data_IF_613369944914
#
_entry.id   IF_613369944914
#
_cell.length_a   1.000
_cell.length_b   1.000
_cell.length_c   1.000
_cell.angle_alpha   90.00
_cell.angle_beta   90.00
_cell.angle_gamma   90.00
#
_symmetry.space_group_name_H-M   'P 1'
#
loop_
_entity.id
_entity.type
_entity.pdbx_description
1 polymer ?
#
# COMPACT_ATOMS: atom_id res chain seq x y z
N UNK A 1 11.33 19.21 -2.48
CA UNK A 1 11.47 18.85 -3.84
C UNK A 1 10.30 18.69 -4.09
N UNK A 2 10.12 18.36 -5.47
CA UNK A 2 8.57 17.92 -5.69
C UNK A 2 8.58 16.44 -6.22
N UNK A 3 7.89 15.38 -6.11
CA UNK A 3 7.47 14.50 -6.57
C UNK A 3 5.91 14.54 -7.63
N UNK A 4 6.01 14.60 -8.49
CA UNK A 4 4.73 14.60 -9.91
C UNK A 4 4.48 13.53 -10.65
N UNK A 5 3.96 12.34 -9.40
CA UNK A 5 3.55 11.77 -10.25
C UNK A 5 2.51 11.13 -11.14
N UNK A 6 1.90 12.03 -11.78
CA UNK A 6 1.17 12.24 -12.94
C UNK A 6 2.08 11.59 -13.97
N UNK A 7 3.82 12.07 -14.32
CA UNK A 7 4.63 11.88 -14.44
C UNK A 7 5.45 10.99 -14.17
N UNK A 8 5.47 10.20 -13.01
CA UNK A 8 6.33 9.37 -12.99
C UNK A 8 5.94 7.83 -13.61
N UNK A 9 6.80 6.93 -14.30
CA UNK A 9 6.73 5.50 -14.78
C UNK A 9 5.80 4.78 -13.64
N UNK A 10 4.63 4.00 -13.86
CA UNK A 10 4.17 3.14 -12.95
C UNK A 10 4.81 1.51 -13.08
N UNK A 11 5.19 1.30 -12.29
CA UNK A 11 5.71 -0.25 -11.96
C UNK A 11 4.72 -1.24 -12.04
N UNK A 12 4.57 -2.19 -12.48
CA UNK A 12 3.49 -3.18 -11.98
C UNK A 12 4.41 -4.66 -11.20
N UNK A 13 4.46 -4.79 -10.20
CA UNK A 13 4.32 -5.92 -9.22
C UNK A 13 3.75 -7.03 -9.16
N UNK A 14 3.69 -8.16 -10.10
CA UNK A 14 2.82 -9.32 -9.80
C UNK A 14 3.06 -10.01 -8.70
N UNK A 15 1.95 -10.30 -8.19
CA UNK A 15 2.61 -11.51 -6.72
C UNK A 15 3.11 -10.79 -5.58
N UNK A 16 3.17 -9.40 -5.67
CA UNK A 16 4.00 -8.46 -4.24
C UNK A 16 3.49 -8.84 -3.08
N UNK A 17 5.26 -9.61 -2.36
CA UNK A 17 5.17 -10.13 -1.32
C UNK A 17 4.21 -11.37 -0.84
N UNK A 18 3.80 -12.13 -2.14
CA UNK A 18 3.01 -13.37 -2.05
C UNK A 18 1.47 -13.02 -2.02
N UNK A 19 1.16 -11.89 -2.58
CA UNK A 19 0.03 -11.43 -2.76
C UNK A 19 -0.67 -11.90 -4.26
N UNK A 20 -1.89 -11.73 -4.43
CA UNK A 20 -2.67 -11.81 -5.41
C UNK A 20 -2.55 -10.77 -6.50
N UNK A 21 -2.61 -11.49 -7.91
CA UNK A 21 -2.90 -10.44 -9.05
C UNK A 21 -1.56 -9.27 -8.91
N UNK A 22 -2.07 -8.17 -9.13
CA UNK A 22 -0.90 -7.13 -9.86
C UNK A 22 -0.83 -5.80 -8.60
N UNK A 23 -0.10 -5.51 -7.84
CA UNK A 23 -0.18 -4.07 -7.10
C UNK A 23 0.91 -3.09 -8.36
N UNK A 24 0.40 -2.21 -8.79
CA UNK A 24 1.02 -1.19 -9.70
C UNK A 24 1.28 -0.22 -8.55
N UNK A 25 2.28 0.65 -8.65
CA UNK A 25 2.73 1.75 -8.10
C UNK A 25 3.73 2.66 -8.71
N UNK A 26 3.43 4.23 -8.88
CA UNK A 26 4.61 5.04 -9.04
C UNK A 26 4.85 5.06 -7.81
N UNK A 27 6.79 4.84 -7.70
CA UNK A 27 6.91 4.95 -6.30
C UNK A 27 8.65 6.00 -6.26
N UNK A 28 8.66 7.24 -5.88
CA UNK A 28 10.11 7.37 -5.29
C UNK A 28 11.05 6.95 -4.14
N UNK A 29 11.78 6.98 -4.11
CA UNK A 29 12.96 6.10 -3.14
C UNK A 29 14.29 6.92 -3.07
N UNK A 30 14.51 7.34 -1.65
CA UNK A 30 15.72 8.38 -1.46
C UNK A 30 16.76 7.57 -0.69
N UNK A 31 16.49 6.33 -0.42
CA UNK A 31 17.41 5.05 0.29
C UNK A 31 16.44 5.32 2.22
N UNK A 32 15.59 6.07 2.22
CA UNK A 32 14.98 6.50 3.44
C UNK A 32 13.68 5.82 3.36
N UNK A 33 13.34 6.70 2.66
CA UNK A 33 12.20 6.99 2.31
C UNK A 33 11.25 6.62 1.12
N UNK A 34 10.21 6.11 1.23
CA UNK A 34 9.70 5.51 -0.11
C UNK A 34 8.41 5.94 0.16
N UNK A 35 8.20 6.49 -0.80
CA UNK A 35 6.50 7.30 -0.98
C UNK A 35 6.23 7.41 -2.43
N UNK A 36 4.70 6.96 -2.32
CA UNK A 36 4.56 6.42 -3.49
C UNK A 36 2.64 6.40 -3.41
N UNK A 37 2.51 6.20 -5.11
CA UNK A 37 0.84 6.37 -5.31
C UNK A 37 0.54 4.79 -5.68
N UNK A 38 -0.39 4.36 -5.22
CA UNK A 38 -0.70 2.94 -5.82
C UNK A 38 -2.18 2.51 -6.27
N UNK A 39 -2.14 1.43 -6.73
CA UNK A 39 -3.47 1.01 -7.09
C UNK A 39 -4.04 -0.92 -7.15
N UNK A 40 -4.84 -0.81 -6.59
CA UNK A 40 -4.81 -2.68 -6.64
C UNK A 40 -6.31 -2.59 -7.33
N UNK A 41 -6.44 -3.79 -8.76
CA UNK A 41 -7.98 -4.24 -9.11
C UNK A 41 -8.60 -5.03 -7.95
N UNK A 42 -9.76 -5.09 -8.51
CA UNK A 42 -10.58 -6.08 -7.40
C UNK A 42 -9.72 -7.44 -7.54
N UNK A 43 -9.70 -7.94 -6.49
CA UNK A 43 -9.32 -9.53 -6.22
C UNK A 43 -7.46 -9.45 -5.64
N UNK A 44 -6.98 -8.43 -6.07
CA UNK A 44 -5.38 -7.57 -6.25
C UNK A 44 -5.24 -7.72 -4.59
N UNK A 45 -3.99 -7.81 -4.10
CA UNK A 45 -3.57 -7.84 -2.56
C UNK A 45 -2.05 -7.66 -2.79
N UNK A 46 -1.48 -7.29 -2.07
CA UNK A 46 -0.19 -6.94 -1.20
C UNK A 46 0.25 -8.40 -0.17
N UNK A 47 0.78 -9.37 -0.49
CA UNK A 47 0.97 -9.88 0.41
C UNK A 47 1.51 -10.20 1.94
N UNK A 48 1.30 -10.58 2.84
CA UNK A 48 1.33 -10.44 4.33
C UNK A 48 2.96 -9.99 4.47
N UNK A 49 3.37 -8.75 5.43
CA UNK A 49 4.89 -8.71 5.06
C UNK A 49 5.38 -8.01 6.43
N UNK A 50 6.28 -8.47 7.10
CA UNK A 50 6.58 -7.39 8.31
C UNK A 50 7.30 -5.89 8.19
N UNK A 51 7.34 -4.85 8.73
CA UNK A 51 7.89 -3.89 8.45
C UNK A 51 8.96 -4.07 9.55
N UNK A 52 9.90 -4.75 9.70
CA UNK A 52 11.25 -4.83 10.63
C UNK A 52 11.83 -3.59 10.57
N UNK A 53 12.54 -2.88 9.97
CA UNK A 53 13.30 -1.48 10.12
C UNK A 53 12.56 -0.20 9.49
N UNK A 54 11.02 -0.35 9.32
CA UNK A 54 10.44 0.98 8.77
C UNK A 54 8.67 0.73 9.46
N UNK A 55 8.36 1.47 9.51
CA UNK A 55 6.61 1.71 9.44
C UNK A 55 6.25 1.57 7.63
N UNK A 56 4.81 1.95 8.08
CA UNK A 56 3.95 2.08 6.89
C UNK A 56 2.42 3.03 7.16
N UNK A 57 2.77 4.22 6.36
CA UNK A 57 1.55 4.95 6.35
C UNK A 57 0.64 4.79 5.19
N UNK A 58 -0.37 4.23 5.02
CA UNK A 58 -1.40 4.31 3.92
C UNK A 58 -2.58 4.86 3.93
N UNK A 59 -2.96 5.85 3.24
CA UNK A 59 -4.37 6.85 3.14
C UNK A 59 -4.66 6.31 2.03
N UNK A 60 -5.94 5.49 1.99
CA UNK A 60 -6.94 6.01 0.99
C UNK A 60 -7.55 6.51 0.25
N UNK A 61 -7.72 6.95 -0.97
CA UNK A 61 -7.76 7.70 -1.94
C UNK A 61 -9.65 7.32 -2.40
N UNK A 62 -9.60 6.38 -2.96
CA UNK A 62 -11.05 5.78 -3.43
C UNK A 62 -11.12 4.24 -3.24
N UNK A 63 -12.32 3.85 -3.25
CA UNK A 63 -12.45 2.26 -3.32
C UNK A 63 -12.57 1.96 -1.49
N UNK A 64 -12.05 0.44 -1.40
CA UNK A 64 -12.43 -0.06 -0.17
C UNK A 64 -11.27 -0.99 0.07
N UNK A 65 -10.59 -1.12 0.83
CA UNK A 65 -9.02 -2.24 1.47
C UNK A 65 -9.63 -2.78 2.48
N UNK A 66 -9.46 -4.23 2.16
CA UNK A 66 -9.61 -4.92 3.85
C UNK A 66 -8.48 -5.02 4.17
N UNK A 67 -7.79 -4.85 5.13
CA UNK A 67 -6.37 -4.91 6.13
C UNK A 67 -6.43 -5.64 7.14
N UNK A 68 -5.43 -6.52 7.47
CA UNK A 68 -5.44 -7.05 8.96
C UNK A 68 -3.63 -6.72 8.79
N UNK A 69 -3.93 -6.49 10.20
CA UNK A 69 -2.31 -5.92 10.81
C UNK A 69 -2.06 -6.81 12.29
N UNK A 70 -0.75 -7.22 12.46
CA UNK A 70 -1.03 -8.12 13.81
C UNK A 70 -2.27 -8.91 14.20
N UNK A 71 -2.71 -9.74 13.32
CA UNK A 71 -3.86 -10.46 13.04
C UNK A 71 -5.57 -9.84 13.54
N UNK A 72 -5.40 -8.55 13.20
CA UNK A 72 -6.29 -7.74 13.54
C UNK A 72 -7.27 -6.82 12.75
N UNK A 73 -8.39 -7.40 11.67
CA UNK A 73 -8.76 -6.69 10.41
C UNK A 73 -9.35 -5.57 10.79
N UNK A 74 -8.63 -4.89 9.62
CA UNK A 74 -9.62 -3.46 9.60
C UNK A 74 -10.48 -3.05 7.85
N UNK A 75 -11.31 -2.20 7.82
CA UNK A 75 -11.62 -1.93 6.58
C UNK A 75 -11.44 -0.85 6.21
N UNK A 76 -11.05 0.00 5.13
CA UNK A 76 -10.35 1.14 5.22
C UNK A 76 -11.84 1.33 4.19
N UNK A 77 -12.45 2.89 4.00
CA UNK A 77 -12.44 4.00 2.71
C UNK A 77 -12.49 4.79 2.96
N UNK A 78 -12.18 5.52 1.97
CA UNK A 78 -11.78 6.60 0.83
C UNK A 78 -11.62 7.69 2.18
N UNK A 79 -10.34 8.32 2.40
CA UNK A 79 -10.31 9.14 3.15
C UNK A 79 -9.99 8.76 4.83
N UNK A 80 -9.66 7.79 5.19
CA UNK A 80 -8.97 7.21 6.06
C UNK A 80 -7.41 6.63 5.95
N UNK A 81 -6.91 6.40 7.06
CA UNK A 81 -5.50 6.26 7.03
C UNK A 81 -5.14 4.71 7.75
N UNK A 82 -4.39 3.88 7.29
CA UNK A 82 -3.86 2.86 8.06
C UNK A 82 -2.61 3.38 8.62
N UNK A 83 -2.01 2.31 9.42
CA UNK A 83 -0.98 2.96 10.42
C UNK A 83 -0.08 1.67 10.75
N UNK A 84 1.07 1.04 9.90
CA UNK A 84 1.78 -0.09 10.54
C UNK A 84 2.81 0.06 10.81
N UNK A 85 3.01 -0.17 12.45
CA UNK A 85 4.17 0.62 13.29
C UNK A 85 5.36 -0.47 12.75
N UNK A 86 6.12 -0.15 13.29
CA UNK A 86 7.66 -0.50 12.91
C UNK A 86 7.48 -2.11 13.72
N UNK A 87 8.10 -2.73 13.09
CA UNK A 87 8.12 -4.24 14.08
C UNK A 87 6.40 -4.87 13.46
N UNK A 88 5.81 -4.26 12.73
CA UNK A 88 4.25 -4.92 12.50
C UNK A 88 4.05 -5.52 11.81
N UNK A 89 2.86 -6.84 11.26
CA UNK A 89 3.18 -7.19 9.97
C UNK A 89 1.45 -6.92 9.65
N UNK A 90 1.58 -7.13 8.12
CA UNK A 90 0.60 -6.29 7.72
C UNK A 90 0.10 -7.00 5.98
N UNK A 91 -1.28 -6.78 5.52
CA UNK A 91 -1.22 -7.21 4.41
C UNK A 91 -2.49 -6.26 3.99
N UNK A 92 -2.92 -5.98 3.01
CA UNK A 92 -3.85 -5.26 2.21
C UNK A 92 -4.40 -6.04 0.92
N UNK A 93 -5.68 -5.86 0.63
CA UNK A 93 -6.76 -6.50 -0.52
C UNK A 93 -7.56 -5.72 -0.67
N UNK A 94 -7.81 -6.04 -1.82
CA UNK A 94 -8.81 -5.30 -2.83
C UNK A 94 -10.12 -6.59 -2.21
N UNK A 95 -11.04 -6.27 -1.60
CA UNK A 95 -12.44 -7.39 -1.85
C UNK A 95 -13.59 -6.32 -2.67
N UNK A 96 -13.36 -5.54 -3.11
CA UNK A 96 -14.59 -4.42 -3.43
C UNK A 96 -14.45 -4.71 -5.01
N UNK A 97 -15.09 -4.36 -5.69
CA UNK A 97 -15.95 -4.33 -6.96
C UNK A 97 -14.96 -3.68 -7.91
N UNK A 98 -14.67 -1.84 -7.19
CA UNK A 98 -14.01 -1.02 -7.99
C UNK A 98 -12.28 -0.88 -8.33
N UNK A 99 -11.79 -0.55 -8.65
CA UNK A 99 -10.29 -0.34 -8.41
C UNK A 99 -10.35 0.36 -6.98
N UNK A 100 -9.44 0.26 -6.24
CA UNK A 100 -8.37 0.74 -5.21
C UNK A 100 -7.53 1.89 -5.31
N UNK A 101 -7.23 2.79 -4.73
CA UNK A 101 -6.06 3.93 -5.31
C UNK A 101 -6.08 4.49 -3.70
N UNK A 102 -4.43 4.66 -3.54
CA UNK A 102 -3.78 5.22 -2.12
C UNK A 102 -2.72 5.72 -2.51
N UNK A 103 -2.42 6.50 -1.51
CA UNK A 103 -1.30 6.98 -1.01
C UNK A 103 -0.25 6.62 0.18
N UNK A 104 0.79 6.05 -0.29
CA UNK A 104 1.93 5.59 1.13
C UNK A 104 2.59 5.80 1.11
N UNK A 105 3.39 6.08 2.32
CA UNK A 105 4.40 6.22 2.86
C UNK A 105 5.64 5.27 4.01
N UNK A 106 6.19 4.62 3.35
CA UNK A 106 7.39 4.21 4.31
C UNK A 106 8.54 4.92 4.93
N UNK A 107 8.54 4.85 5.87
CA UNK A 107 9.87 5.67 6.30
C UNK A 107 10.47 4.44 6.86
N UNK A 108 11.97 4.74 6.93
CA UNK A 108 13.20 3.93 7.47
C UNK A 108 12.70 4.62 8.97
N UNK A 109 13.01 3.53 10.21
CA UNK A 109 12.93 4.01 11.56
C UNK A 109 14.23 3.67 12.31
#
# INVERSE_FOLDING_TARGET
>A
MMIDFPVTEETILPNFKGGEKEYAAKMFFDGKNRIMCGRLIPGASIGTHTHETSSEIIYLLSGTASVVCDGKPETLTAGQCHYCPKGSTHTMKNNGTDELTFFAVVPEQ
#
